data_IF_580208726327
#
_entry.id   IF_580208726327
#
_cell.length_a   1.000
_cell.length_b   1.000
_cell.length_c   1.000
_cell.angle_alpha   90.00
_cell.angle_beta   90.00
_cell.angle_gamma   90.00
#
_symmetry.space_group_name_H-M   'P 1'
#
loop_
_entity.id
_entity.type
_entity.pdbx_description
1 polymer ?
#
# COMPACT_ATOMS: atom_id res chain seq x y z
N UNK A 1 -13.37 9.24 -5.75
CA UNK A 1 -13.44 7.92 -5.32
C UNK A 1 -13.75 7.34 -7.12
N UNK A 2 -13.35 6.23 -7.95
CA UNK A 2 -13.03 5.99 -9.13
C UNK A 2 -14.05 4.68 -9.40
N UNK A 3 -14.64 3.90 -10.36
CA UNK A 3 -15.08 2.80 -10.03
C UNK A 3 -16.38 2.75 -9.85
N UNK A 4 -16.95 3.85 -9.39
CA UNK A 4 -18.68 3.75 -9.20
C UNK A 4 -18.63 3.09 -7.27
N UNK A 5 -17.23 3.66 -6.30
CA UNK A 5 -17.03 2.92 -5.45
C UNK A 5 -17.57 3.40 -4.19
N UNK A 6 -18.74 4.33 -4.52
CA UNK A 6 -19.83 4.57 -3.48
C UNK A 6 -21.26 3.96 -3.69
N UNK A 7 -21.78 3.73 -4.47
CA UNK A 7 -23.05 3.23 -5.09
C UNK A 7 -24.32 2.19 -3.83
N UNK A 8 -23.28 1.98 -2.45
CA UNK A 8 -24.11 1.14 -1.75
C UNK A 8 -23.37 1.30 -0.54
N UNK A 9 -23.23 2.00 0.00
CA UNK A 9 -22.99 2.53 1.53
C UNK A 9 -24.02 2.15 1.96
N UNK A 10 -24.13 1.14 3.44
CA UNK A 10 -24.71 0.71 4.32
C UNK A 10 -24.67 2.08 5.22
N UNK A 11 -25.53 2.69 5.74
CA UNK A 11 -25.66 4.20 6.42
C UNK A 11 -26.34 3.85 7.66
N UNK A 12 -26.57 4.42 8.75
CA UNK A 12 -27.59 4.37 9.65
C UNK A 12 -27.60 6.09 10.10
N UNK A 13 -28.99 5.98 10.37
CA UNK A 13 -29.19 7.94 11.37
C UNK A 13 -29.11 7.48 12.64
N UNK A 14 -27.96 6.53 13.01
CA UNK A 14 -28.07 6.31 14.55
C UNK A 14 -26.85 7.58 14.67
N UNK A 15 -26.52 8.53 15.81
CA UNK A 15 -25.86 9.55 16.16
C UNK A 15 -24.24 8.53 15.97
N UNK A 16 -23.44 9.06 15.72
CA UNK A 16 -22.25 8.50 15.85
C UNK A 16 -21.41 8.57 17.26
N UNK A 17 -21.13 7.62 17.57
CA UNK A 17 -20.09 7.54 18.84
C UNK A 17 -19.73 8.49 19.17
N UNK A 18 -19.49 9.24 20.40
CA UNK A 18 -18.41 9.93 20.56
C UNK A 18 -17.17 9.08 20.88
N UNK A 19 -16.19 9.14 20.35
CA UNK A 19 -14.60 8.34 20.44
C UNK A 19 -13.66 9.14 21.06
N UNK A 20 -12.91 9.04 22.03
CA UNK A 20 -11.68 9.60 22.88
C UNK A 20 -11.00 9.42 21.42
N UNK A 21 -9.83 10.43 21.55
CA UNK A 21 -8.86 10.52 20.50
C UNK A 21 -7.40 10.54 21.42
N UNK A 22 -6.71 9.95 20.49
CA UNK A 22 -5.31 10.36 21.22
C UNK A 22 -4.63 11.63 20.60
N UNK A 23 -3.71 11.84 21.61
CA UNK A 23 -3.13 13.71 21.46
C UNK A 23 -2.51 12.93 20.07
N UNK A 24 -1.86 14.01 19.03
CA UNK A 24 -1.03 14.19 18.72
C UNK A 24 0.22 13.90 19.38
N UNK A 25 1.42 13.42 17.97
CA UNK A 25 2.86 13.07 19.50
C UNK A 25 3.15 14.63 20.08
N UNK A 26 4.03 14.40 20.49
CA UNK A 26 4.41 15.89 21.06
C UNK A 26 5.64 16.43 20.46
N UNK A 27 5.90 15.92 19.18
CA UNK A 27 7.09 16.64 18.32
C UNK A 27 6.27 16.79 16.93
N UNK A 28 4.85 16.63 17.05
CA UNK A 28 4.16 17.27 15.69
C UNK A 28 3.80 18.60 16.06
N UNK A 29 3.79 19.44 15.47
CA UNK A 29 2.72 20.61 15.89
C UNK A 29 1.52 20.76 14.81
N UNK A 30 0.36 21.54 14.56
CA UNK A 30 -0.60 21.09 13.61
C UNK A 30 -0.62 20.26 12.48
N UNK A 31 0.37 21.55 11.71
CA UNK A 31 0.49 21.18 10.33
C UNK A 31 1.27 20.10 9.73
N UNK A 32 2.72 19.54 10.58
CA UNK A 32 2.80 18.32 10.38
C UNK A 32 2.15 16.96 11.11
N UNK A 33 1.08 17.05 12.17
CA UNK A 33 -0.11 16.16 12.77
C UNK A 33 -1.01 16.12 10.96
N UNK A 34 -0.95 16.96 10.29
CA UNK A 34 -2.54 17.13 9.60
C UNK A 34 -1.80 16.07 8.35
N UNK A 35 -0.44 16.71 7.99
CA UNK A 35 0.55 16.48 7.24
C UNK A 35 0.47 14.33 7.08
N UNK A 36 0.88 14.17 8.71
CA UNK A 36 0.97 12.55 9.09
C UNK A 36 -0.59 12.00 9.04
N UNK A 37 -1.84 12.61 9.66
CA UNK A 37 -3.06 11.54 9.23
C UNK A 37 -3.20 11.84 7.73
N UNK A 38 -2.90 12.77 7.02
CA UNK A 38 -3.60 12.70 5.18
C UNK A 38 -2.18 11.55 4.94
N UNK A 39 -0.83 11.49 4.76
CA UNK A 39 -0.49 10.10 4.74
C UNK A 39 -0.72 9.03 4.81
N UNK A 40 -0.83 8.18 6.44
CA UNK A 40 -1.35 7.27 6.83
C UNK A 40 -2.54 7.23 6.08
N UNK A 41 -3.31 7.88 5.93
CA UNK A 41 -4.77 7.81 5.23
C UNK A 41 -4.77 7.08 3.73
N UNK A 42 -3.85 7.69 2.83
CA UNK A 42 -3.87 7.82 1.37
C UNK A 42 -2.50 6.78 1.16
N UNK A 43 -1.64 6.72 1.78
CA UNK A 43 -0.53 5.72 1.76
C UNK A 43 0.12 4.63 2.31
N UNK A 44 -0.44 4.32 3.42
CA UNK A 44 -0.26 3.26 4.44
C UNK A 44 -0.30 2.21 3.45
N UNK A 45 -0.85 1.59 2.81
CA UNK A 45 -1.38 0.67 2.06
C UNK A 45 -0.13 0.41 1.31
N UNK A 46 0.72 1.28 0.52
CA UNK A 46 1.41 1.56 -0.31
C UNK A 46 2.77 1.07 0.11
N UNK A 47 2.79 1.90 1.62
CA UNK A 47 3.86 1.39 2.56
C UNK A 47 4.21 0.33 2.95
N UNK A 48 2.52 -0.29 3.67
CA UNK A 48 2.76 -1.85 3.79
C UNK A 48 2.81 -2.73 2.50
N UNK A 49 2.55 -2.47 1.18
CA UNK A 49 2.61 -3.45 0.16
C UNK A 49 4.00 -3.13 -0.13
N UNK A 50 4.71 -2.11 -0.08
CA UNK A 50 6.28 -2.18 -0.26
C UNK A 50 7.08 -3.25 0.86
N UNK A 51 6.46 -2.99 2.10
CA UNK A 51 7.06 -3.95 2.86
C UNK A 51 7.19 -5.73 2.76
N UNK A 52 5.53 -5.54 2.41
CA UNK A 52 5.49 -6.90 1.74
C UNK A 52 6.04 -7.68 0.47
N UNK A 53 6.40 -7.01 -0.42
CA UNK A 53 6.97 -7.12 -1.52
C UNK A 53 8.71 -7.28 -1.51
N UNK A 54 9.22 -6.68 -0.75
CA UNK A 54 10.68 -6.56 -0.27
C UNK A 54 10.83 -7.74 0.82
N UNK A 55 9.85 -8.40 1.61
CA UNK A 55 9.36 -9.59 2.05
C UNK A 55 10.53 -9.24 3.62
N UNK A 56 10.75 -7.68 3.97
CA UNK A 56 11.43 -7.57 4.62
C UNK A 56 11.29 -5.65 5.04
N UNK A 57 12.10 -4.99 6.34
CA UNK A 57 11.76 -4.17 6.77
C UNK A 57 12.74 -3.01 5.82
N UNK A 58 12.66 -1.88 5.22
CA UNK A 58 12.99 -0.74 4.98
C UNK A 58 12.66 0.62 5.77
N UNK A 59 13.89 1.46 5.39
CA UNK A 59 13.93 2.76 5.91
C UNK A 59 14.01 3.61 4.98
N UNK A 60 13.17 4.86 5.33
CA UNK A 60 13.15 5.90 4.20
C UNK A 60 14.51 6.79 4.24
N UNK A 61 14.94 6.91 2.64
CA UNK A 61 16.03 7.56 2.93
C UNK A 61 16.52 9.24 2.23
N UNK A 62 15.47 9.00 1.46
CA UNK A 62 15.02 10.21 1.08
C UNK A 62 13.37 11.13 0.55
N UNK A 63 12.84 12.03 0.67
CA UNK A 63 11.75 12.45 0.41
C UNK A 63 12.16 13.79 -0.63
N UNK A 64 11.51 13.73 -1.89
CA UNK A 64 11.39 15.07 -2.51
C UNK A 64 10.79 16.13 -2.27
N UNK A 65 11.34 17.41 -2.51
CA UNK A 65 11.06 18.86 -1.90
C UNK A 65 9.15 18.61 -2.32
N UNK A 66 8.77 18.47 -3.66
CA UNK A 66 7.48 18.03 -3.71
C UNK A 66 6.18 17.56 -3.52
N UNK A 67 7.16 16.33 -2.49
CA UNK A 67 5.99 14.99 -1.58
C UNK A 67 5.66 14.35 -2.36
N UNK A 68 6.47 14.20 -3.84
CA UNK A 68 5.77 13.08 -4.78
C UNK A 68 6.29 11.95 -4.62
N UNK A 69 7.99 11.89 -3.90
CA UNK A 69 8.45 10.33 -4.36
C UNK A 69 9.26 10.45 -2.60
N UNK A 70 8.85 9.21 -2.45
CA UNK A 70 9.72 8.53 -1.91
C UNK A 70 10.88 7.48 -1.83
N UNK A 71 12.25 7.40 -1.15
CA UNK A 71 13.07 6.43 -1.77
C UNK A 71 13.50 5.67 -0.36
N UNK A 72 13.24 4.47 -0.16
CA UNK A 72 13.87 3.90 0.42
C UNK A 72 14.83 2.53 0.41
N UNK A 73 15.30 2.02 1.19
CA UNK A 73 16.36 1.09 0.98
C UNK A 73 16.00 -0.27 2.27
N UNK A 74 15.57 -1.25 2.01
CA UNK A 74 15.85 -2.62 2.77
C UNK A 74 16.93 -3.07 3.23
N UNK A 75 16.40 -3.87 4.45
CA UNK A 75 17.69 -4.36 5.39
C UNK A 75 18.94 -5.41 4.31
N UNK A 76 18.27 -5.69 3.34
CA UNK A 76 19.10 -6.43 2.92
C UNK A 76 20.06 -5.22 1.43
N UNK A 77 19.46 -4.15 1.46
CA UNK A 77 20.17 -2.75 0.51
C UNK A 77 19.56 -2.82 -0.88
N UNK A 78 18.31 -3.29 -0.85
CA UNK A 78 17.64 -3.36 -2.07
C UNK A 78 16.77 -1.52 -2.27
N UNK A 79 17.03 -1.09 -2.95
CA UNK A 79 16.31 0.28 -3.34
C UNK A 79 14.87 -0.02 -3.60
N UNK A 80 13.91 0.72 -2.99
CA UNK A 80 12.80 0.68 -3.32
C UNK A 80 12.56 2.13 -3.39
N UNK A 81 10.82 2.17 -4.24
CA UNK A 81 10.55 3.63 -4.38
C UNK A 81 8.78 3.73 -4.27
N UNK A 82 8.50 4.81 -3.98
CA UNK A 82 6.47 5.08 -3.60
C UNK A 82 6.52 6.51 -4.84
N UNK A 83 6.18 6.07 -5.68
CA UNK A 83 5.33 7.44 -6.20
C UNK A 83 3.77 8.12 -5.47
N UNK A 84 3.83 9.08 -5.04
CA UNK A 84 2.30 9.83 -4.55
C UNK A 84 1.79 10.81 -4.91
N UNK A 85 0.89 10.05 -5.91
CA UNK A 85 0.24 10.45 -6.93
C UNK A 85 0.78 11.94 -7.48
N UNK A 86 2.09 11.27 -8.59
CA UNK A 86 2.33 11.86 -9.92
C UNK A 86 1.39 13.03 -10.63
N UNK A 87 0.34 12.38 -11.29
CA UNK A 87 -0.99 13.05 -11.76
C UNK A 87 -2.09 12.31 -11.33
N UNK A 88 -3.12 12.91 -11.54
CA UNK A 88 -4.71 12.30 -11.41
C UNK A 88 -5.56 12.27 -12.73
N UNK A 89 -6.10 11.36 -12.62
CA UNK A 89 -7.24 11.02 -13.58
C UNK A 89 -9.05 11.31 -13.08
N UNK A 90 -9.34 11.59 -13.65
CA UNK A 90 -11.17 11.88 -13.19
C UNK A 90 -11.85 10.43 -13.47
N UNK A 91 -11.53 9.43 -14.49
CA UNK A 91 -11.99 8.21 -14.83
C UNK A 91 -11.46 6.70 -14.57
N UNK A 92 -10.23 6.99 -14.52
CA UNK A 92 -9.42 5.57 -14.39
C UNK A 92 -8.73 5.50 -12.95
N UNK A 93 -7.92 4.57 -12.38
CA UNK A 93 -7.50 3.88 -11.29
C UNK A 93 -6.10 3.40 -11.41
N UNK A 94 -5.21 3.76 -11.30
CA UNK A 94 -3.83 3.40 -11.97
C UNK A 94 -3.14 3.48 -10.31
N UNK A 95 -3.00 2.79 -10.43
CA UNK A 95 -1.55 2.23 -9.01
C UNK A 95 -1.23 0.65 -9.66
N UNK A 96 0.36 0.53 -9.46
CA UNK A 96 0.77 -0.60 -10.12
C UNK A 96 2.27 -0.79 -9.15
N UNK A 97 2.62 -1.90 -9.20
CA UNK A 97 3.96 -1.82 -8.10
C UNK A 97 5.07 -3.38 -9.42
N UNK A 98 6.06 -2.69 -9.37
CA UNK A 98 6.82 -3.16 -10.25
C UNK A 98 8.61 -3.83 -9.30
N UNK A 99 8.53 -5.34 -8.96
CA UNK A 99 9.46 -5.84 -8.09
C UNK A 99 10.42 -6.31 -9.39
N UNK A 100 11.64 -5.58 -9.87
CA UNK A 100 12.71 -5.83 -10.75
C UNK A 100 13.78 -6.98 -10.59
N UNK A 101 13.96 -7.73 -10.68
CA UNK A 101 15.40 -8.63 -10.95
C UNK A 101 15.97 -8.33 -11.80
N UNK A 102 17.59 -8.53 -12.22
CA UNK A 102 18.45 -8.67 -13.25
C UNK A 102 17.84 -8.96 -14.38
N UNK A 103 16.76 -10.35 -14.01
CA UNK A 103 16.57 -11.04 -15.54
C UNK A 103 15.04 -11.04 -15.66
N UNK A 104 14.60 -10.39 -15.39
CA UNK A 104 12.70 -10.39 -14.79
C UNK A 104 12.46 -9.25 -14.49
N UNK A 105 10.80 -9.36 -14.12
CA UNK A 105 10.34 -8.62 -13.23
C UNK A 105 8.43 -9.14 -12.49
N UNK A 106 7.78 -8.49 -11.63
CA UNK A 106 6.52 -9.27 -11.61
C UNK A 106 6.25 -8.14 -11.41
N UNK A 107 5.16 -7.80 -12.73
CA UNK A 107 4.34 -6.66 -12.64
C UNK A 107 2.87 -6.78 -11.84
N UNK A 108 2.58 -5.83 -11.05
CA UNK A 108 1.30 -5.88 -10.24
C UNK A 108 0.18 -4.52 -10.57
N UNK A 109 -1.09 -4.74 -11.33
CA UNK A 109 -1.72 -3.87 -11.52
C UNK A 109 -2.84 -4.09 -10.55
N UNK A 110 -3.17 -2.58 -9.35
CA UNK A 110 -4.40 -3.02 -8.34
C UNK A 110 -5.65 -2.05 -8.85
N UNK A 111 -6.75 -2.75 -8.74
CA UNK A 111 -7.87 -2.62 -9.22
C UNK A 111 -8.17 -1.61 -7.95
N UNK A 112 -9.40 -0.63 -8.75
CA UNK A 112 -9.59 0.51 -7.32
C UNK A 112 -10.56 -0.06 -6.11
N UNK A 113 -9.51 0.97 -5.30
CA UNK A 113 -10.06 -0.41 -3.81
C UNK A 113 -11.44 -0.50 -3.83
N UNK A 114 -12.72 -0.11 -4.39
CA UNK A 114 -13.98 -0.66 -3.70
C UNK A 114 -14.57 -1.00 -5.58
N UNK A 115 -13.88 -1.64 -6.25
CA UNK A 115 -14.64 -1.98 -7.70
C UNK A 115 -15.06 -3.41 -7.13
N UNK A 116 -16.25 -4.00 -6.82
CA UNK A 116 -16.82 -5.01 -6.34
C UNK A 116 -16.10 -6.14 -7.38
N UNK A 117 -15.49 -7.20 -6.46
CA UNK A 117 -15.18 -8.88 -7.25
C UNK A 117 -14.11 -8.35 -8.64
N UNK A 118 -13.60 -7.55 -8.28
CA UNK A 118 -12.46 -7.05 -9.44
C UNK A 118 -10.77 -7.45 -8.71
N UNK A 119 -10.39 -8.24 -9.08
CA UNK A 119 -9.15 -8.59 -9.16
C UNK A 119 -7.81 -7.69 -9.88
N UNK A 120 -7.20 -7.59 -9.14
CA UNK A 120 -5.90 -7.14 -10.15
C UNK A 120 -5.47 -7.86 -11.05
N UNK A 121 -4.25 -7.29 -11.75
CA UNK A 121 -3.89 -8.62 -12.61
C UNK A 121 -2.07 -8.61 -11.90
N UNK A 122 -1.22 -9.81 -12.92
CA UNK A 122 -0.26 -9.97 -12.42
C UNK A 122 0.44 -9.84 -13.86
N UNK A 123 1.79 -9.74 -14.04
CA UNK A 123 2.20 -9.82 -15.71
C UNK A 123 4.22 -10.24 -14.99
N UNK A 124 4.37 -11.21 -15.37
CA UNK A 124 5.80 -12.33 -15.33
C UNK A 124 6.58 -11.88 -16.44
N UNK A 125 8.13 -11.18 -16.53
CA UNK A 125 8.48 -11.24 -17.61
C UNK A 125 9.88 -12.07 -16.57
N UNK A 126 10.37 -13.06 -17.92
CA UNK A 126 11.39 -14.03 -17.25
C UNK A 126 12.47 -14.04 -18.39
N UNK A 127 13.49 -13.41 -18.39
CA UNK A 127 14.80 -13.86 -19.17
C UNK A 127 16.12 -14.63 -19.01
N UNK A 128 15.82 -15.75 -19.57
CA UNK A 128 16.81 -16.54 -18.51
C UNK A 128 18.20 -16.80 -19.66
N UNK A 129 18.55 -15.87 -20.34
CA UNK A 129 19.51 -15.51 -21.61
C UNK A 129 19.80 -17.12 -22.28
N UNK A 130 20.84 -16.83 -22.16
CA UNK A 130 22.17 -18.06 -23.00
C UNK A 130 20.92 -18.97 -23.92
N UNK A 131 20.81 -18.02 -25.17
CA UNK A 131 19.52 -18.07 -26.14
C UNK A 131 18.41 -19.04 -26.08
N UNK A 132 17.95 -18.58 -24.75
CA UNK A 132 16.65 -18.97 -24.60
C UNK A 132 15.52 -18.09 -24.27
N UNK A 133 14.37 -18.16 -25.99
CA UNK A 133 13.64 -16.63 -25.99
C UNK A 133 13.17 -16.40 -24.47
N UNK A 134 12.91 -15.27 -24.27
CA UNK A 134 12.44 -14.27 -22.77
C UNK A 134 10.48 -14.52 -22.71
N UNK A 135 10.04 -14.74 -22.01
CA UNK A 135 8.43 -15.02 -21.58
C UNK A 135 7.86 -14.04 -21.18
N UNK A 136 6.25 -13.61 -20.99
CA UNK A 136 5.84 -13.39 -20.38
C UNK A 136 4.50 -13.81 -20.48
N UNK A 137 4.40 -13.89 -18.93
CA UNK A 137 2.88 -14.37 -18.69
C UNK A 137 1.86 -13.60 -17.62
N UNK A 138 0.70 -14.16 -17.80
CA UNK A 138 -0.27 -13.13 -16.99
C UNK A 138 -1.44 -14.25 -15.90
N UNK A 139 -1.57 -14.69 -15.28
CA UNK A 139 -2.44 -15.58 -14.64
C UNK A 139 -3.67 -15.29 -14.90
N UNK A 140 -4.41 -15.87 -14.90
CA UNK A 140 -6.04 -15.60 -14.84
C UNK A 140 -6.26 -15.71 -13.52
N UNK A 141 -6.79 -14.34 -12.22
CA UNK A 141 -7.14 -14.86 -11.01
C UNK A 141 -8.57 -15.04 -10.45
N UNK A 142 -9.05 -15.63 -9.53
CA UNK A 142 -10.42 -15.71 -9.13
C UNK A 142 -10.97 -14.37 -8.89
N UNK A 143 -12.10 -14.31 -9.51
CA UNK A 143 -12.93 -12.80 -8.84
C UNK A 143 -13.61 -12.74 -7.61
N UNK A 144 -12.35 -12.73 -6.71
CA UNK A 144 -12.28 -12.41 -5.60
C UNK A 144 -12.27 -10.95 -4.78
N UNK A 145 -12.82 -10.12 -4.57
CA UNK A 145 -12.44 -8.44 -4.12
C UNK A 145 -11.41 -8.58 -2.98
N UNK A 146 -10.69 -8.00 -2.23
CA UNK A 146 -9.80 -7.55 -1.46
C UNK A 146 -10.31 -7.81 -0.28
N UNK A 147 -10.99 -6.23 -0.51
CA UNK A 147 -11.88 -6.57 1.27
C UNK A 147 -12.72 -7.98 1.45
N UNK A 148 -13.41 -8.35 0.38
CA UNK A 148 -13.92 -9.65 1.05
C UNK A 148 -12.88 -10.91 1.38
N UNK A 149 -11.78 -10.83 0.78
CA UNK A 149 -10.87 -11.67 1.23
C UNK A 149 -10.13 -11.49 2.47
N UNK A 150 -10.12 -10.09 2.72
CA UNK A 150 -9.50 -9.60 4.44
C UNK A 150 -10.45 -9.91 4.88
N UNK A 151 -12.28 -9.86 4.99
CA UNK A 151 -13.21 -10.21 5.90
C UNK A 151 -12.94 -11.74 5.98
N UNK A 152 -12.89 -12.79 4.89
CA UNK A 152 -12.92 -14.17 5.29
C UNK A 152 -11.56 -14.55 6.48
N UNK A 153 -10.61 -13.97 5.89
CA UNK A 153 -8.72 -14.01 6.70
C UNK A 153 -9.62 -13.82 8.02
N UNK A 154 -10.32 -11.95 8.38
CA UNK A 154 -10.59 -11.93 9.70
C UNK A 154 -11.68 -13.07 10.56
N UNK A 155 -12.31 -13.98 10.03
CA UNK A 155 -13.12 -14.17 10.55
C UNK A 155 -12.44 -15.90 10.32
N UNK A 156 -11.47 -16.80 10.04
CA UNK A 156 -10.55 -17.33 10.30
C UNK A 156 -9.60 -17.16 11.11
N UNK A 157 -9.37 -16.15 11.22
CA UNK A 157 -8.32 -15.41 12.94
C UNK A 157 -8.97 -15.37 13.93
N UNK A 158 -9.82 -15.34 14.00
CA UNK A 158 -11.15 -15.22 15.19
C UNK A 158 -11.05 -16.63 15.53
N UNK A 159 -11.15 -17.53 14.88
CA UNK A 159 -11.88 -18.86 15.12
C UNK A 159 -10.35 -19.75 15.40
N UNK A 160 -9.37 -19.19 15.40
CA UNK A 160 -7.85 -20.02 15.40
C UNK A 160 -7.76 -20.86 14.25
N UNK A 161 -8.17 -20.57 12.98
CA UNK A 161 -7.74 -21.53 12.04
C UNK A 161 -6.58 -20.53 11.02
N UNK A 162 -6.30 -19.87 11.16
CA UNK A 162 -5.22 -19.08 10.92
C UNK A 162 -4.55 -18.20 11.52
N UNK A 163 -3.33 -17.71 11.52
CA UNK A 163 -2.89 -16.34 12.61
C UNK A 163 -3.14 -15.12 11.40
N UNK A 164 -3.77 -13.85 11.89
CA UNK A 164 -3.66 -12.70 11.20
C UNK A 164 -2.57 -12.47 10.50
N UNK A 165 -3.16 -12.25 8.87
CA UNK A 165 -1.74 -12.04 8.03
C UNK A 165 -1.06 -10.74 7.96
N UNK A 166 -1.83 -9.66 9.09
CA UNK A 166 -0.64 -8.22 9.66
C UNK A 166 -0.81 -8.36 10.78
N UNK A 167 -0.13 -8.56 11.45
CA UNK A 167 -0.37 -8.13 13.31
C UNK A 167 0.00 -6.51 13.60
N UNK A 168 -0.18 -5.92 15.19
CA UNK A 168 -0.07 -4.74 15.07
C UNK A 168 1.34 -4.42 15.32
N UNK A 169 2.45 -4.97 15.54
CA UNK A 169 3.90 -5.17 15.25
C UNK A 169 4.49 -4.94 13.73
N UNK A 170 3.81 -5.31 12.76
CA UNK A 170 4.39 -5.30 11.25
C UNK A 170 3.49 -3.41 11.39
N UNK A 171 1.90 -3.70 11.53
CA UNK A 171 1.38 -2.06 11.28
C UNK A 171 2.26 -0.96 12.26
N UNK A 172 2.58 -1.42 13.12
CA UNK A 172 4.00 0.28 13.58
C UNK A 172 4.97 0.32 13.12
N UNK A 173 5.44 -0.88 12.57
CA UNK A 173 7.13 -0.46 11.37
C UNK A 173 6.37 0.17 10.31
N UNK A 174 4.82 0.19 9.98
CA UNK A 174 4.63 0.76 8.99
C UNK A 174 4.00 2.66 9.52
N UNK A 175 3.84 2.61 10.08
CA UNK A 175 3.63 4.59 10.50
C UNK A 175 4.93 4.73 11.35
N UNK A 176 6.05 4.31 11.42
CA UNK A 176 7.35 4.53 11.10
C UNK A 176 8.13 5.21 10.07
N UNK A 177 7.54 4.12 9.47
CA UNK A 177 8.21 4.69 7.43
C UNK A 177 7.67 5.71 7.62
N UNK A 178 6.24 6.11 7.46
CA UNK A 178 5.19 7.00 7.62
C UNK A 178 5.56 8.50 7.71
N UNK A 179 6.39 8.62 9.63
CA UNK A 179 6.65 9.55 10.28
C UNK A 179 8.28 9.77 9.66
N UNK A 180 9.24 8.33 9.26
CA UNK A 180 10.18 9.42 9.04
C UNK A 180 10.04 10.13 7.58
N UNK A 181 9.59 9.08 6.83
CA UNK A 181 8.81 10.20 5.76
C UNK A 181 8.73 11.08 5.55
N UNK A 182 8.11 11.52 6.96
CA UNK A 182 7.39 13.42 6.66
C UNK A 182 8.45 13.87 7.65
N UNK A 183 9.54 13.26 8.49
CA UNK A 183 10.63 14.07 8.96
C UNK A 183 11.47 14.80 7.92
N UNK A 184 11.96 13.45 6.84
CA UNK A 184 12.50 14.15 5.85
C UNK A 184 12.02 15.20 4.84
N UNK A 185 10.87 14.91 4.48
CA UNK A 185 10.16 16.03 3.77
C UNK A 185 9.55 17.38 4.23
N UNK A 186 9.40 17.57 5.28
CA UNK A 186 8.88 18.48 6.34
C UNK A 186 9.83 19.47 7.02
N UNK A 187 11.45 18.58 6.32
CA UNK A 187 12.24 18.96 7.96
C UNK A 187 11.97 19.52 9.28
N UNK A 188 10.83 18.58 10.10
CA UNK A 188 10.18 18.75 11.26
C UNK A 188 10.59 17.76 12.28
#
# INVERSE_FOLDING_TARGET
WVANGFIDLVHSDDPAPQLEWDPPASDMDKDAYNHYVSFVNYWIHQVNLMRHLLGEPYQVKYADAPGKLLIGQSDSGITCTIELSPFRTTVDWVESALVAFEKGYVKIDLPAPLASNRPGTVEIFKDPGNGITPTKMSPQLPWIHAMRQQAMNFVKAIKGEMKPMCDAIEAYEDLKVAREYLRLWLNV
#
